data_IF_084458963883
#
_entry.id   IF_084458963883
#
_cell.length_a   1.000
_cell.length_b   1.000
_cell.length_c   1.000
_cell.angle_alpha   90.00
_cell.angle_beta   90.00
_cell.angle_gamma   90.00
#
_symmetry.space_group_name_H-M   'P 1'
#
loop_
_entity.id
_entity.type
_entity.pdbx_description
1 polymer ?
#
# COMPACT_ATOMS: atom_id res chain seq x y z
N UNK A 1 4.81 -17.88 -2.93
CA UNK A 1 3.62 -17.44 -2.03
C UNK A 1 4.17 -15.86 -1.47
N UNK A 2 5.14 -15.98 -1.30
CA UNK A 2 5.38 -14.18 -0.75
C UNK A 2 5.05 -13.08 -1.92
N UNK A 3 5.58 -13.30 -3.38
CA UNK A 3 5.15 -12.90 -4.00
C UNK A 3 3.38 -12.42 -4.62
N UNK A 4 2.11 -12.92 -3.72
CA UNK A 4 1.29 -13.34 -3.42
C UNK A 4 0.63 -12.32 -2.05
N UNK A 5 1.45 -11.67 -1.39
CA UNK A 5 1.31 -11.36 -0.14
C UNK A 5 1.55 -9.98 -0.12
N UNK A 6 0.31 -9.27 0.51
CA UNK A 6 0.47 -7.60 0.66
C UNK A 6 0.29 -7.71 2.10
N UNK A 7 1.19 -6.78 2.75
CA UNK A 7 1.39 -6.68 4.32
C UNK A 7 0.53 -5.25 4.86
N UNK A 8 -1.16 -5.42 5.26
CA UNK A 8 -1.83 -4.50 5.65
C UNK A 8 -1.01 -3.40 6.07
N UNK A 9 -1.13 -3.75 7.39
CA UNK A 9 -0.26 -2.58 8.13
C UNK A 9 0.51 -3.24 9.40
N UNK A 10 1.33 -2.19 9.35
CA UNK A 10 2.31 -2.64 10.53
C UNK A 10 1.71 -2.62 11.94
N UNK A 11 1.13 -3.71 12.72
CA UNK A 11 0.57 -4.09 13.84
C UNK A 11 1.74 -2.95 15.28
N UNK A 12 0.85 -2.42 15.97
CA UNK A 12 1.85 -1.98 17.31
C UNK A 12 2.20 -2.73 18.08
N UNK A 13 1.66 -4.54 17.46
CA UNK A 13 2.65 -5.77 18.62
C UNK A 13 3.94 -5.38 18.24
N UNK A 14 4.76 -5.28 19.64
CA UNK A 14 6.18 -5.78 19.30
C UNK A 14 6.95 -6.39 18.36
N UNK A 15 6.68 -7.99 18.30
CA UNK A 15 6.62 -8.71 17.02
C UNK A 15 6.72 -8.27 15.79
N UNK A 16 5.92 -7.54 15.77
CA UNK A 16 5.06 -7.43 13.55
C UNK A 16 6.58 -6.82 13.29
N UNK A 17 6.71 -5.66 13.23
CA UNK A 17 8.49 -5.30 12.72
C UNK A 17 8.98 -6.28 12.69
N UNK A 18 9.55 -6.87 13.61
CA UNK A 18 10.83 -8.40 13.45
C UNK A 18 10.13 -9.38 12.47
N UNK A 19 8.92 -9.81 12.96
CA UNK A 19 8.03 -10.68 11.83
C UNK A 19 8.77 -9.60 10.16
N UNK A 20 7.91 -8.77 9.94
CA UNK A 20 8.29 -8.26 8.67
C UNK A 20 9.54 -8.01 7.96
N UNK A 21 10.32 -7.78 8.83
CA UNK A 21 11.99 -8.00 8.36
C UNK A 21 12.46 -9.05 8.19
N UNK A 22 12.16 -9.89 9.25
CA UNK A 22 12.31 -11.60 8.75
C UNK A 22 11.89 -12.31 7.17
N UNK A 23 10.97 -11.87 7.03
CA UNK A 23 9.66 -11.83 5.86
C UNK A 23 10.51 -11.30 4.61
N UNK A 24 11.08 -10.04 4.80
CA UNK A 24 11.56 -9.25 3.81
C UNK A 24 10.23 -8.38 3.15
N UNK A 25 9.35 -8.18 3.96
CA UNK A 25 8.19 -7.60 4.11
C UNK A 25 7.76 -5.88 4.20
N UNK A 26 7.78 -5.28 3.90
CA UNK A 26 6.60 -3.96 3.66
C UNK A 26 5.82 -3.64 3.97
N UNK A 27 4.99 -3.11 4.95
CA UNK A 27 3.89 -3.06 5.37
C UNK A 27 3.21 -1.78 4.64
N UNK A 28 1.96 -1.79 4.09
CA UNK A 28 1.45 -0.66 3.45
C UNK A 28 0.76 0.42 3.73
N UNK A 29 0.74 0.42 5.46
CA UNK A 29 0.43 1.20 6.32
C UNK A 29 0.76 1.27 7.81
N UNK A 30 1.08 2.20 8.49
CA UNK A 30 1.62 2.41 9.86
C UNK A 30 0.39 3.16 10.86
N UNK A 31 -0.18 3.01 11.71
CA UNK A 31 -1.17 3.39 11.99
C UNK A 31 -1.94 3.18 13.45
N UNK A 32 -0.73 2.81 14.63
CA UNK A 32 -0.35 2.33 15.90
C UNK A 32 -1.63 1.71 15.82
N UNK A 33 -2.00 0.79 14.97
CA UNK A 33 -3.40 -0.35 15.28
C UNK A 33 -2.78 -1.68 16.00
N UNK A 34 -3.93 -2.31 16.61
CA UNK A 34 -3.59 -3.42 17.14
C UNK A 34 -4.60 -4.23 17.37
N UNK A 35 -6.70 -4.26 16.88
CA UNK A 35 -6.94 -4.87 17.45
C UNK A 35 -6.97 -6.41 16.62
N UNK A 36 -6.61 -6.96 15.78
CA UNK A 36 -6.13 -8.03 14.92
C UNK A 36 -7.45 -7.71 13.92
N UNK A 37 -8.18 -9.32 14.39
CA UNK A 37 -9.75 -9.61 13.63
C UNK A 37 -9.29 -9.23 11.77
N UNK A 38 -8.04 -8.97 11.50
CA UNK A 38 -8.01 -8.72 10.58
C UNK A 38 -8.30 -7.07 9.61
N UNK A 39 -8.90 -6.62 10.32
CA UNK A 39 -8.92 -4.91 10.70
C UNK A 39 -8.15 -4.06 9.98
N UNK A 40 -6.95 -4.64 9.97
CA UNK A 40 -6.10 -3.80 9.29
C UNK A 40 -5.67 -3.77 7.41
N UNK A 41 -6.20 -5.15 7.48
CA UNK A 41 -6.34 -5.61 5.86
C UNK A 41 -7.68 -5.31 5.30
N UNK A 42 -8.83 -5.37 5.92
CA UNK A 42 -10.01 -4.75 5.49
C UNK A 42 -9.71 -2.89 5.31
N UNK A 43 -9.17 -2.46 5.64
CA UNK A 43 -8.42 -0.84 5.60
C UNK A 43 -7.56 -1.12 4.58
N UNK A 44 -6.58 -2.20 3.92
CA UNK A 44 -6.07 -2.00 3.17
C UNK A 44 -6.38 -2.30 1.95
N UNK A 45 -7.50 -3.02 2.16
CA UNK A 45 -8.35 -3.17 1.32
C UNK A 45 -8.57 -1.89 -0.26
N UNK A 46 -9.02 -1.26 0.20
CA UNK A 46 -9.38 0.77 -0.01
C UNK A 46 -8.24 0.92 -0.81
N UNK A 47 -6.58 0.62 -0.16
CA UNK A 47 -5.67 1.15 -1.04
C UNK A 47 -5.63 0.31 -1.89
N UNK A 48 -5.78 -0.59 -1.78
CA UNK A 48 -5.35 -2.00 -3.19
C UNK A 48 -6.57 -1.56 -4.17
N UNK A 49 -7.45 -1.34 -3.86
CA UNK A 49 -8.91 -0.45 -4.70
C UNK A 49 -8.00 1.05 -5.40
N UNK A 50 -7.69 1.67 -4.66
CA UNK A 50 -7.49 3.10 -5.03
C UNK A 50 -5.99 2.40 -6.52
N UNK A 51 -5.07 2.29 -5.45
CA UNK A 51 -3.89 1.55 -6.45
C UNK A 51 -4.49 1.11 -8.12
N UNK A 52 -5.37 0.20 -7.99
CA UNK A 52 -5.89 -0.49 -9.12
C UNK A 52 -6.77 0.86 -10.08
N UNK A 53 -7.32 1.53 -9.22
CA UNK A 53 -8.40 2.53 -10.00
C UNK A 53 -7.17 3.71 -10.88
N UNK A 54 -6.04 4.12 -10.64
CA UNK A 54 -5.19 4.83 -10.63
C UNK A 54 -4.58 4.08 -11.84
N UNK A 55 -4.12 3.15 -11.96
CA UNK A 55 -3.62 2.51 -12.93
C UNK A 55 -4.27 2.27 -14.38
N UNK A 56 -5.77 2.29 -14.06
CA UNK A 56 -6.89 1.83 -15.05
C UNK A 56 -7.50 3.21 -15.83
N UNK A 57 -7.56 4.29 -14.24
CA UNK A 57 -8.45 5.32 -15.10
C UNK A 57 -7.77 6.88 -14.80
N UNK A 58 -6.14 6.79 -14.53
CA UNK A 58 -5.65 7.81 -14.43
C UNK A 58 -5.26 8.39 -15.95
N UNK A 59 -5.75 9.51 -15.97
CA UNK A 59 -5.10 10.04 -17.72
C UNK A 59 -3.70 10.26 -17.69
N UNK A 60 -3.38 9.61 -19.02
CA UNK A 60 -1.78 9.81 -19.24
C UNK A 60 -1.55 11.30 -19.27
N UNK A 61 -0.14 11.78 -19.24
CA UNK A 61 0.12 13.29 -19.54
C UNK A 61 -0.59 13.58 -20.67
N UNK A 62 -0.22 12.75 -21.93
CA UNK A 62 -0.55 13.69 -23.33
C UNK A 62 -2.51 13.51 -23.52
N UNK A 63 -2.66 12.48 -22.86
CA UNK A 63 -4.50 13.00 -22.89
C UNK A 63 -5.19 13.99 -21.77
N UNK A 64 -4.23 13.89 -20.90
CA UNK A 64 -4.57 15.46 -20.08
C UNK A 64 -3.92 16.56 -20.65
N UNK A 65 -3.69 16.79 -21.52
CA UNK A 65 -2.65 18.01 -22.19
C UNK A 65 -1.88 18.37 -21.48
N UNK A 66 -1.07 17.93 -20.77
CA UNK A 66 0.02 17.60 -19.72
C UNK A 66 1.31 18.03 -20.67
N UNK A 67 1.87 19.18 -21.20
CA UNK A 67 3.37 19.40 -21.15
C UNK A 67 4.50 18.78 -20.28
N UNK A 68 5.24 18.09 -20.87
CA UNK A 68 6.51 17.13 -20.32
C UNK A 68 7.30 18.47 -20.60
N UNK A 69 7.75 19.50 -20.55
CA UNK A 69 8.65 20.45 -20.88
C UNK A 69 8.65 21.35 -19.60
N UNK A 70 8.39 21.10 -18.42
CA UNK A 70 8.35 22.07 -16.86
C UNK A 70 9.85 21.60 -16.92
N UNK A 71 10.64 22.55 -17.04
CA UNK A 71 11.82 22.51 -16.47
C UNK A 71 12.13 22.51 -14.86
N UNK A 72 12.86 21.95 -14.51
CA UNK A 72 13.54 21.81 -13.25
C UNK A 72 14.41 22.17 -12.95
#
# INVERSE_FOLDING_TARGET
INDYLFYSHLSAEIGHKKMLEHLGGEAIMDLDMRLGEGTGAAVAMSIIDAAVKIMNEMATFESAGVDRNIEQ
#
